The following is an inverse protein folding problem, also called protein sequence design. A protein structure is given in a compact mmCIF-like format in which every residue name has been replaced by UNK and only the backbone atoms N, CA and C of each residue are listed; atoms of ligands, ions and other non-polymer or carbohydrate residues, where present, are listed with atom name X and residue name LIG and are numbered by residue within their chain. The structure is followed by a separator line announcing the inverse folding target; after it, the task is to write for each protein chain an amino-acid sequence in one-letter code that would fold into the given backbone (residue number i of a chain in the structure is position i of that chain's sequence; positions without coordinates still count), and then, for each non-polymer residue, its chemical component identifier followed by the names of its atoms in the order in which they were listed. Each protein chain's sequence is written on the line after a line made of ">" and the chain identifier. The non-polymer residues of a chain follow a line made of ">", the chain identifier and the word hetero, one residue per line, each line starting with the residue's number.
data_IF_994458838584
#
_entry.id   IF_994458838584
#
_cell.length_a   1.000
_cell.length_b   1.000
_cell.length_c   1.000
_cell.angle_alpha   90.00
_cell.angle_beta   90.00
_cell.angle_gamma   90.00
#
_symmetry.space_group_name_H-M   'P 1'
#
loop_
_entity.id
_entity.type
_entity.pdbx_description
1 polymer ?
#
# COMPACT_ATOMS: atom_id res chain seq x y z
N UNK A 1 -5.32 -19.70 -20.46
CA UNK A 1 -5.08 -17.84 -20.54
C UNK A 1 -4.29 -18.02 -18.81
N UNK A 2 -2.90 -18.17 -18.78
CA UNK A 2 -2.24 -18.22 -17.29
C UNK A 2 -2.44 -16.79 -16.52
N UNK A 3 -3.34 -16.44 -15.90
CA UNK A 3 -3.74 -14.92 -15.22
C UNK A 3 -2.01 -14.85 -14.70
N UNK A 4 -1.48 -14.17 -15.15
CA UNK A 4 0.12 -13.11 -14.92
C UNK A 4 -0.03 -12.66 -13.26
N UNK A 5 1.00 -13.58 -12.21
CA UNK A 5 0.83 -13.29 -10.93
C UNK A 5 0.85 -12.04 -10.28
N UNK A 6 0.70 -10.91 -11.60
CA UNK A 6 0.92 -9.36 -11.22
C UNK A 6 -0.61 -9.19 -10.88
N UNK A 7 -1.64 -10.53 -11.27
CA UNK A 7 -2.89 -10.03 -11.41
C UNK A 7 -3.70 -9.97 -10.00
N UNK A 8 -3.38 -9.90 -8.81
CA UNK A 8 -3.64 -11.08 -7.47
C UNK A 8 -3.64 -9.48 -6.86
N UNK A 9 -4.30 -9.31 -5.45
CA UNK A 9 -4.91 -8.42 -4.61
C UNK A 9 -3.19 -7.70 -4.04
N UNK A 10 -2.67 -9.17 -3.32
CA UNK A 10 -1.06 -8.88 -3.09
C UNK A 10 -0.13 -8.36 -3.70
N UNK A 11 -0.39 -8.89 -4.99
CA UNK A 11 0.89 -8.25 -5.79
C UNK A 11 0.77 -6.60 -6.53
N UNK A 12 -0.54 -6.16 -6.49
CA UNK A 12 -1.15 -4.91 -6.50
C UNK A 12 -1.05 -3.53 -5.58
N UNK A 13 -1.39 -4.48 -4.13
CA UNK A 13 -1.01 -3.56 -3.02
C UNK A 13 0.44 -3.26 -2.27
N UNK A 14 1.59 -4.18 -3.08
CA UNK A 14 3.05 -4.03 -2.37
C UNK A 14 3.33 -3.08 -2.66
N UNK A 15 4.46 -2.80 -1.98
CA UNK A 15 5.86 -2.26 -2.35
C UNK A 15 6.30 -1.95 -3.72
N UNK A 16 6.45 -3.29 -4.31
CA UNK A 16 6.65 -3.93 -5.50
C UNK A 16 5.71 -2.79 -6.60
N UNK A 17 4.42 -2.68 -6.20
CA UNK A 17 3.55 -2.34 -7.33
C UNK A 17 4.09 -0.58 -7.12
N UNK A 18 3.85 0.10 -6.21
CA UNK A 18 4.69 1.29 -6.16
C UNK A 18 5.74 1.57 -6.83
N UNK A 19 6.98 0.57 -6.43
CA UNK A 19 7.98 1.22 -7.29
C UNK A 19 7.70 0.87 -8.92
N UNK A 20 7.50 -0.10 -8.99
CA UNK A 20 6.63 -0.35 -10.83
C UNK A 20 6.15 1.03 -11.13
N UNK A 21 4.99 1.43 -10.69
CA UNK A 21 4.22 2.42 -11.40
C UNK A 21 4.84 3.86 -10.87
N UNK A 22 5.51 3.93 -10.13
CA UNK A 22 6.71 5.29 -9.80
C UNK A 22 7.71 4.94 -11.33
N UNK A 23 8.46 4.14 -11.60
CA UNK A 23 9.41 3.59 -12.86
C UNK A 23 9.05 4.02 -14.20
N UNK A 24 7.39 3.18 -14.13
CA UNK A 24 6.60 3.70 -15.69
C UNK A 24 6.79 4.91 -15.58
N UNK A 25 5.79 5.98 -14.60
CA UNK A 25 5.50 7.52 -14.42
C UNK A 25 6.86 7.84 -14.74
N UNK A 26 8.16 7.81 -14.17
CA UNK A 26 9.15 8.42 -14.44
C UNK A 26 9.62 7.90 -15.83
N UNK A 27 9.13 7.10 -16.80
CA UNK A 27 9.39 6.52 -18.22
C UNK A 27 10.95 6.06 -17.92
N UNK A 28 11.25 5.25 -17.02
CA UNK A 28 12.13 4.54 -16.88
C UNK A 28 12.16 3.32 -17.15
N UNK A 29 10.84 2.83 -16.71
CA UNK A 29 10.63 1.42 -17.42
C UNK A 29 9.82 1.10 -18.94
N UNK A 30 9.92 0.01 -19.36
CA UNK A 30 8.48 0.17 -20.52
C UNK A 30 7.23 -1.21 -20.06
N UNK A 31 6.07 -1.10 -20.65
CA UNK A 31 4.97 -1.39 -19.93
C UNK A 31 5.42 -2.90 -19.80
N UNK A 32 6.26 -3.49 -20.03
CA UNK A 32 6.61 -4.63 -19.47
C UNK A 32 7.65 -4.48 -18.35
N UNK A 33 8.02 -3.90 -17.66
CA UNK A 33 8.83 -3.49 -16.83
C UNK A 33 10.63 -4.00 -17.12
N UNK A 34 10.67 -3.55 -17.92
CA UNK A 34 12.47 -3.79 -18.84
C UNK A 34 12.77 -2.07 -18.79
N UNK A 35 14.11 -2.30 -18.34
CA UNK A 35 14.73 -0.50 -18.41
C UNK A 35 15.00 -0.17 -19.51
N UNK A 36 14.43 0.81 -19.82
CA UNK A 36 14.71 1.63 -20.73
C UNK A 36 15.82 2.46 -21.06
N UNK A 37 17.15 2.41 -20.28
CA UNK A 37 18.25 2.59 -19.57
C UNK A 37 19.06 1.86 -19.39
N UNK A 38 19.96 0.89 -20.10
CA UNK A 38 20.66 -0.02 -19.68
C UNK A 38 21.50 0.04 -18.76
N UNK A 39 22.11 1.50 -18.64
CA UNK A 39 22.79 1.90 -17.58
C UNK A 39 22.03 1.86 -15.91
N UNK A 40 20.52 1.76 -15.73
CA UNK A 40 19.74 1.57 -14.84
C UNK A 40 19.34 0.39 -14.16
N UNK A 41 20.10 0.57 -13.39
CA UNK A 41 20.07 -0.77 -12.00
C UNK A 41 18.82 -1.18 -11.41
N UNK A 42 17.44 -1.77 -11.98
CA UNK A 42 16.48 -1.88 -11.09
C UNK A 42 16.42 -2.27 -10.17
N UNK A 43 17.40 -3.59 -9.98
CA UNK A 43 17.56 -4.07 -8.28
C UNK A 43 18.00 -3.24 -7.53
N UNK A 44 18.88 -2.35 -7.76
CA UNK A 44 18.99 -1.33 -6.88
C UNK A 44 18.45 -0.23 -6.45
N UNK A 45 16.71 -0.39 -7.64
CA UNK A 45 15.81 0.45 -6.78
C UNK A 45 15.26 0.19 -5.75
N UNK A 46 15.16 0.18 -4.23
CA UNK A 46 14.38 -0.15 -3.39
C UNK A 46 13.40 0.85 -3.17
N UNK A 47 12.25 0.59 -1.86
CA UNK A 47 11.62 1.53 -1.59
C UNK A 47 11.78 2.66 -1.07
N UNK A 48 12.98 3.04 -0.64
CA UNK A 48 13.69 3.88 0.27
C UNK A 48 13.94 5.35 -1.24
N UNK A 49 14.44 4.70 -2.16
CA UNK A 49 14.97 5.58 -3.12
C UNK A 49 13.87 6.23 -4.16
N UNK A 50 12.42 4.99 -4.05
CA UNK A 50 11.53 5.73 -4.44
C UNK A 50 10.67 6.99 -3.96
N UNK A 51 10.68 6.95 -2.50
CA UNK A 51 10.31 7.55 -1.53
C UNK A 51 11.41 9.12 -1.91
N UNK A 52 12.85 9.24 -1.95
CA UNK A 52 13.57 9.87 -1.83
C UNK A 52 13.16 10.92 -2.92
N UNK A 53 12.74 10.50 -4.23
CA UNK A 53 12.12 10.69 -5.57
C UNK A 53 10.86 11.97 -5.24
N UNK A 54 9.79 11.06 -4.61
CA UNK A 54 8.45 11.33 -3.85
C UNK A 54 8.69 12.91 -3.12
N UNK A 55 9.65 12.26 -2.03
CA UNK A 55 9.69 13.79 -1.26
C UNK A 55 10.78 14.86 -1.96
N UNK A 56 11.18 14.43 -3.21
CA UNK A 56 12.39 15.76 -3.82
C UNK A 56 11.06 16.51 -4.52
N UNK A 57 9.46 15.90 -5.06
CA UNK A 57 8.80 16.58 -5.83
C UNK A 57 8.89 15.81 -7.12
N UNK A 58 9.90 15.08 -6.95
CA UNK A 58 10.08 14.53 -8.94
C UNK A 58 8.53 14.13 -9.14
N UNK A 59 7.90 14.62 -10.40
CA UNK A 59 6.84 14.73 -11.06
C UNK A 59 6.41 13.13 -11.36
N UNK A 60 7.54 12.48 -12.12
CA UNK A 60 6.80 11.10 -12.41
C UNK A 60 6.41 10.33 -11.11
N UNK A 61 7.52 10.32 -10.38
CA UNK A 61 7.54 9.73 -8.80
C UNK A 61 5.90 10.03 -7.76
N UNK A 62 5.57 11.24 -8.01
CA UNK A 62 4.71 11.91 -7.26
C UNK A 62 3.03 11.12 -8.39
N UNK A 63 3.16 11.18 -9.25
CA UNK A 63 2.02 10.43 -10.48
C UNK A 63 2.43 9.03 -10.24
N UNK A 64 3.68 7.97 -10.26
CA UNK A 64 3.40 7.02 -9.61
C UNK A 64 2.92 7.11 -8.11
N UNK A 65 3.03 7.40 -6.93
CA UNK A 65 2.12 7.45 -5.36
C UNK A 65 0.53 7.54 -6.17
N UNK A 66 0.11 8.49 -6.72
CA UNK A 66 -1.04 8.52 -7.27
C UNK A 66 -1.80 7.67 -7.56
N UNK A 67 -1.16 7.72 -8.84
CA UNK A 67 -1.93 5.63 -9.64
C UNK A 67 -2.09 4.43 -8.41
N UNK A 68 -0.66 4.53 -7.56
CA UNK A 68 -0.69 3.25 -6.31
C UNK A 68 -2.05 3.85 -5.02
N UNK A 69 -2.19 4.89 -4.62
CA UNK A 69 -2.84 5.04 -4.14
C UNK A 69 -4.30 5.26 -3.99
N UNK A 70 -4.56 5.46 -5.76
CA UNK A 70 -6.10 5.30 -6.72
C UNK A 70 -6.10 3.81 -6.76
N UNK A 71 -5.12 2.89 -6.83
CA UNK A 71 -5.46 1.34 -6.38
C UNK A 71 -5.77 0.96 -5.18
N UNK A 72 -4.74 1.17 -4.43
CA UNK A 72 -5.39 1.29 -2.85
C UNK A 72 -6.18 1.51 -2.64
N UNK A 73 -6.72 2.73 -2.35
CA UNK A 73 -8.32 3.19 -2.12
C UNK A 73 -9.30 2.44 -2.60
N UNK A 74 -9.51 2.25 -3.97
CA UNK A 74 -10.66 1.33 -4.74
C UNK A 74 -10.42 0.14 -3.74
N UNK A 75 -9.18 -0.69 -3.01
CA UNK A 75 -9.47 -1.96 -2.65
C UNK A 75 -10.07 -1.56 -0.90
N UNK A 76 -9.57 -0.47 -0.67
CA UNK A 76 -10.52 -0.21 0.69
C UNK A 76 -11.52 0.05 0.46
N UNK A 77 -11.71 0.96 -0.09
CA UNK A 77 -13.46 1.38 -0.20
C UNK A 77 -14.36 0.18 -0.36
N UNK A 78 -13.69 -1.00 -1.26
CA UNK A 78 -14.65 -2.15 -1.86
C UNK A 78 -14.36 -3.02 0.12
N UNK A 79 -13.12 -3.22 0.63
CA UNK A 79 -13.75 -3.66 2.00
C UNK A 79 -14.48 -3.12 3.19
N UNK A 80 -14.07 -1.32 2.66
CA UNK A 80 -15.67 -0.73 3.90
C UNK A 80 -17.19 -1.20 3.51
N UNK A 81 -17.27 -0.97 2.00
CA UNK A 81 -18.39 -1.50 1.93
C UNK A 81 -18.61 -2.75 2.17
N UNK A 82 -18.07 -4.33 2.79
CA UNK A 82 -18.50 -5.38 3.05
C UNK A 82 -18.23 -5.19 4.46
N UNK A 83 -17.26 -4.63 5.28
CA UNK A 83 -16.94 -5.22 6.83
C UNK A 83 -17.56 -4.01 7.50
N UNK A 84 -17.73 -2.75 7.23
CA UNK A 84 -17.97 -1.22 7.93
C UNK A 84 -16.51 -1.46 9.28
N UNK A 85 -15.00 -1.59 8.52
CA UNK A 85 -14.78 -0.99 10.24
C UNK A 85 -14.31 0.25 10.06
N UNK A 86 -14.09 0.68 11.37
CA UNK A 86 -13.69 2.03 12.43
C UNK A 86 -12.62 2.57 11.84
N UNK A 87 -11.68 1.62 11.25
CA UNK A 87 -10.32 2.22 10.90
C UNK A 87 -9.34 1.09 9.91
N UNK A 88 -8.65 2.17 9.09
CA UNK A 88 -7.35 0.76 8.05
C UNK A 88 -6.68 1.27 8.62
N UNK A 89 -5.85 0.25 9.20
CA UNK A 89 -4.20 0.49 9.50
C UNK A 89 -4.05 0.46 8.64
N UNK A 90 -2.35 0.94 8.26
CA UNK A 90 -1.52 1.20 6.87
C UNK A 90 -0.36 0.27 7.49
N UNK A 91 0.54 -1.30 7.74
CA UNK A 91 1.39 -1.69 7.86
C UNK A 91 2.66 -2.16 6.91
N UNK A 92 3.71 -2.21 7.42
CA UNK A 92 4.96 -2.86 6.90
C UNK A 92 5.54 -1.75 6.42
N UNK A 93 6.95 -1.98 5.78
CA UNK A 93 7.55 -0.68 5.92
C UNK A 93 7.56 0.35 5.38
N UNK A 94 6.82 0.38 3.91
CA UNK A 94 6.22 1.94 3.43
C UNK A 94 5.39 2.41 4.07
N UNK A 95 4.64 2.31 5.09
CA UNK A 95 3.63 2.52 6.31
C UNK A 95 4.59 3.82 7.10
N UNK A 96 5.64 3.87 6.97
CA UNK A 96 6.35 5.00 8.05
C UNK A 96 6.87 5.85 6.73
N UNK A 97 6.51 6.21 6.09
CA UNK A 97 6.82 7.25 5.08
C UNK A 97 5.32 8.03 4.68
N UNK A 98 5.47 9.31 5.55
CA UNK A 98 4.19 10.55 5.90
C UNK A 98 3.53 10.63 4.08
N UNK A 99 4.18 10.87 3.36
CA UNK A 99 3.87 11.07 1.73
C UNK A 99 2.68 9.91 1.42
N UNK A 100 2.76 8.62 1.85
CA UNK A 100 2.44 7.81 1.41
C UNK A 100 0.90 7.31 2.32
N UNK A 101 0.96 8.18 3.33
CA UNK A 101 -0.62 7.94 4.32
C UNK A 101 -1.38 9.14 4.06
N UNK A 102 -0.72 10.41 3.57
CA UNK A 102 -1.16 11.78 3.06
C UNK A 102 -2.01 11.33 1.60
N UNK A 103 -1.28 10.69 0.93
CA UNK A 103 -1.84 10.54 -0.73
C UNK A 103 -2.94 9.45 -0.81
N UNK A 104 -2.98 8.66 0.73
CA UNK A 104 -4.25 7.74 0.68
C UNK A 104 -5.20 8.00 0.96
N UNK A 105 -5.43 9.31 2.28
CA UNK A 105 -6.18 10.03 2.44
C UNK A 105 -6.80 10.86 1.56
N UNK A 106 -5.94 11.77 0.87
CA UNK A 106 -6.24 12.65 -0.18
C UNK A 106 -7.21 11.91 -1.02
N UNK A 107 -6.93 10.85 -1.46
CA UNK A 107 -7.80 9.92 -2.66
C UNK A 107 -8.52 9.24 -2.13
N UNK A 108 -8.86 9.02 -1.27
CA UNK A 108 -10.04 8.59 -0.17
C UNK A 108 -11.05 9.63 -0.33
N UNK A 109 -10.99 10.92 0.18
CA UNK A 109 -11.65 11.36 0.41
C UNK A 109 -12.07 12.39 -1.29
N UNK A 110 -11.43 11.84 -2.39
CA UNK A 110 -11.91 12.74 -3.80
C UNK A 110 -12.80 10.98 -4.01
N UNK A 111 -12.83 10.23 -3.53
CA UNK A 111 -13.16 9.20 -4.17
C UNK A 111 -14.90 9.06 -3.56
N UNK A 112 -14.79 8.94 -2.35
CA UNK A 112 -15.81 9.70 -1.52
C UNK A 112 -16.83 11.00 -2.02
N UNK A 113 -16.57 11.99 -2.30
CA UNK A 113 -16.54 13.00 -2.90
C UNK A 113 -17.58 12.67 -4.62
N UNK A 114 -16.66 11.50 -5.31
CA UNK A 114 -17.40 11.40 -6.59
C UNK A 114 -18.33 10.03 -6.70
N UNK A 115 -19.11 9.82 -5.28
CA UNK A 115 -20.24 9.45 -4.93
C UNK A 115 -21.21 9.77 -4.12
N UNK A 116 -21.60 11.25 -4.43
CA UNK A 116 -22.64 11.57 -3.44
C UNK A 116 -23.62 11.35 -2.77
N UNK A 117 -24.75 10.40 -3.79
CA UNK A 117 -25.59 9.32 -3.32
C UNK A 117 -25.17 7.99 -1.94
N UNK A 118 -24.04 7.74 -2.11
CA UNK A 118 -24.11 6.81 -1.27
C UNK A 118 -23.40 7.68 0.32
N UNK A 119 -24.53 7.85 1.27
CA UNK A 119 -23.91 7.87 2.38
C UNK A 119 -22.87 6.93 3.05
N UNK A 120 -21.46 7.19 2.40
CA UNK A 120 -20.71 6.59 2.78
C UNK A 120 -20.22 7.43 3.52
N UNK A 121 -19.16 7.61 5.01
CA UNK A 121 -18.16 7.90 5.49
C UNK A 121 -16.94 7.57 4.96
N UNK A 122 -16.14 8.43 4.36
CA UNK A 122 -14.78 8.08 4.13
C UNK A 122 -14.51 7.42 5.27
N UNK A 123 -13.18 6.45 4.69
CA UNK A 123 -12.89 5.17 6.08
C UNK A 123 -11.66 5.78 6.57
N UNK A 124 -11.38 6.19 7.95
CA UNK A 124 -10.18 6.52 8.64
C UNK A 124 -9.22 5.66 8.04
N UNK A 125 -7.95 6.37 7.55
CA UNK A 125 -6.77 5.56 6.87
C UNK A 125 -5.83 6.10 8.36
N UNK A 126 -4.93 5.58 8.68
CA UNK A 126 -4.29 5.70 9.96
C UNK A 126 -2.53 4.65 9.59
N UNK A 127 -1.53 4.89 9.78
CA UNK A 127 -0.22 4.38 9.74
C UNK A 127 -0.59 3.62 11.38
N UNK A 128 -0.18 2.05 10.96
CA UNK A 128 -0.15 0.99 12.17
C UNK A 128 1.30 1.44 13.09
N UNK A 129 0.96 1.70 14.41
CA UNK A 129 1.64 2.16 15.09
C UNK A 129 3.02 1.49 15.59
N UNK A 130 3.58 -0.09 15.04
CA UNK A 130 3.95 -0.60 15.72
C UNK A 130 4.93 -1.09 14.13
N UNK A 131 4.22 -0.40 13.12
CA UNK A 131 4.88 -0.44 11.42
C UNK A 131 5.22 -1.33 10.95
N UNK A 132 6.37 -2.16 10.68
CA UNK A 132 7.01 -3.36 10.38
C UNK A 132 6.71 -4.54 11.00
N UNK A 133 6.68 -3.82 12.34
CA UNK A 133 6.65 -5.39 13.34
C UNK A 133 5.33 -5.81 13.90
N UNK A 134 4.00 -5.06 13.67
CA UNK A 134 3.02 -5.40 13.78
C UNK A 134 3.00 -6.98 13.81
N UNK A 135 3.03 -7.20 12.71
CA UNK A 135 3.09 -8.86 12.39
C UNK A 135 3.83 -9.75 13.46
N UNK A 136 5.10 -9.45 13.32
CA UNK A 136 5.49 -10.19 14.66
C UNK A 136 5.10 -9.93 15.95
N UNK A 137 4.52 -8.88 16.21
CA UNK A 137 4.01 -8.86 17.56
C UNK A 137 2.62 -9.39 17.63
N UNK A 138 2.09 -9.24 16.82
CA UNK A 138 0.41 -10.30 16.25
C UNK A 138 0.48 -12.12 16.49
N UNK A 139 1.54 -12.55 15.79
CA UNK A 139 2.26 -13.50 15.58
C UNK A 139 2.39 -14.10 17.72
N UNK A 140 3.63 -13.23 18.07
CA UNK A 140 4.12 -13.15 19.59
C UNK A 140 2.39 -13.61 20.51
N UNK A 141 1.84 -12.00 20.11
CA UNK A 141 0.45 -12.30 21.04
C UNK A 141 -0.37 -13.97 21.01
N UNK A 142 -0.56 -14.40 19.55
CA UNK A 142 -1.68 -15.50 19.59
C UNK A 142 -0.90 -16.78 19.87
N UNK A 143 0.47 -16.62 19.86
CA UNK A 143 1.42 -17.58 20.43
C UNK A 143 0.94 -17.79 22.36
N UNK A 144 1.18 -16.86 22.76
CA UNK A 144 0.91 -16.75 24.25
C UNK A 144 -0.32 -16.73 24.53
N UNK A 145 -1.46 -16.43 23.71
CA UNK A 145 -2.89 -16.59 24.01
C UNK A 145 -3.07 -18.49 23.90
N UNK A 146 -2.22 -18.94 22.57
CA UNK A 146 -2.81 -20.34 22.28
C UNK A 146 -2.29 -21.20 24.26
N UNK A 147 -0.33 -21.01 24.31
CA UNK A 147 0.14 -21.47 25.23
C UNK A 147 -1.25 -21.55 27.07
N UNK A 148 -1.43 -19.97 27.04
CA UNK A 148 -2.61 -19.70 28.27
C UNK A 148 -3.78 -20.36 28.03
N UNK A 149 -4.38 -20.73 26.99
CA UNK A 149 -5.62 -21.81 27.11
C UNK A 149 -5.19 -22.99 27.28
N UNK A 150 -3.90 -23.50 26.58
CA UNK A 150 -4.04 -24.95 26.94
C UNK A 150 -3.72 -25.37 28.70
N UNK A 151 -2.85 -24.25 29.61
CA UNK A 151 -3.23 -24.23 30.79
C UNK A 151 -4.36 -24.39 32.04
N UNK A 152 -5.22 -23.98 30.91
CA UNK A 152 -6.71 -24.13 32.00
C UNK A 152 -7.43 -25.02 31.40
N UNK A 153 -7.25 -26.15 30.55
CA UNK A 153 -7.57 -27.52 30.56
C UNK A 153 -7.12 -28.56 30.84
N UNK A 154 -5.42 -28.38 31.72
CA UNK A 154 -5.17 -29.50 32.66
C UNK A 154 -5.89 -29.24 33.86
#
# INVERSE_FOLDING_TARGET
>A
SARRFGDCFGAQVSWLSLKKLGLESMGLIDDNGAALDKALDLEAVDGKRVFEWINAGEEGALAGLDRYASALCLRIFSLQAVLDPDVFAIGGGISAQPALISALQNKMAQLVDQIPFMQIQAPRIVRAENGNDSNLLGAVYECRRYEVGRSQVD
#
